data_IF_216218394741
#
_entry.id   IF_216218394741
#
_cell.length_a   1.000
_cell.length_b   1.000
_cell.length_c   1.000
_cell.angle_alpha   90.00
_cell.angle_beta   90.00
_cell.angle_gamma   90.00
#
_symmetry.space_group_name_H-M   'P 1'
#
loop_
_entity.id
_entity.type
_entity.pdbx_description
1 polymer ?
#
# COMPACT_ATOMS: atom_id res chain seq x y z
N UNK A 1 18.96 -16.38 21.65
CA UNK A 1 18.06 -15.51 20.77
C UNK A 1 18.53 -14.22 20.33
N UNK A 2 18.39 -13.45 21.24
CA UNK A 2 18.99 -11.55 20.94
C UNK A 2 19.95 -11.91 19.49
N UNK A 3 20.50 -12.42 19.41
CA UNK A 3 22.10 -12.87 18.71
C UNK A 3 21.46 -12.99 17.28
N UNK A 4 20.38 -13.31 16.73
CA UNK A 4 20.07 -14.33 15.71
C UNK A 4 19.29 -12.92 14.90
N UNK A 5 18.60 -12.26 15.59
CA UNK A 5 17.84 -10.82 15.12
C UNK A 5 18.62 -10.21 14.52
N UNK A 6 20.16 -9.66 15.04
CA UNK A 6 20.83 -9.08 14.60
C UNK A 6 21.40 -9.38 13.21
N UNK A 7 21.53 -10.76 13.01
CA UNK A 7 22.26 -11.12 11.28
C UNK A 7 20.93 -11.49 10.15
N UNK A 8 19.62 -10.57 10.24
CA UNK A 8 18.64 -11.04 9.98
C UNK A 8 18.88 -9.05 9.44
N UNK A 9 18.74 -8.33 10.09
CA UNK A 9 18.66 -6.49 9.75
C UNK A 9 20.23 -6.60 9.07
N UNK A 10 21.57 -7.09 9.08
CA UNK A 10 23.03 -7.29 8.75
C UNK A 10 22.72 -7.89 7.14
N UNK A 11 21.68 -8.87 6.94
CA UNK A 11 21.62 -9.19 5.73
C UNK A 11 21.04 -8.65 4.74
N UNK A 12 20.29 -7.39 5.77
CA UNK A 12 19.55 -6.61 4.70
C UNK A 12 20.29 -5.36 4.42
N UNK A 13 21.74 -5.20 4.79
CA UNK A 13 22.19 -3.91 4.73
C UNK A 13 23.49 -4.58 3.36
N UNK A 14 23.32 -5.71 2.53
CA UNK A 14 24.07 -5.79 1.52
C UNK A 14 23.68 -5.13 0.65
N UNK A 15 24.75 -3.77 0.51
CA UNK A 15 24.95 -3.17 -1.06
C UNK A 15 24.21 -3.28 -2.03
N UNK A 16 22.79 -3.35 -2.18
CA UNK A 16 21.97 -2.53 -3.60
C UNK A 16 22.71 -1.44 -3.83
N UNK A 17 23.15 -1.09 -4.51
CA UNK A 17 23.86 0.08 -4.69
C UNK A 17 22.25 0.96 -5.51
N UNK A 18 21.97 1.63 -4.61
CA UNK A 18 20.45 2.50 -4.65
C UNK A 18 21.46 3.55 -4.38
N UNK A 19 21.57 3.73 -5.74
CA UNK A 19 21.66 5.56 -6.56
C UNK A 19 21.00 6.12 -6.80
N UNK A 20 19.47 5.69 -6.93
CA UNK A 20 18.23 6.24 -6.90
C UNK A 20 17.66 6.65 -6.00
N UNK A 21 17.25 8.25 -5.26
CA UNK A 21 16.75 8.24 -5.05
C UNK A 21 15.31 7.96 -4.34
N UNK A 22 15.08 7.48 -3.37
CA UNK A 22 13.38 7.04 -2.45
C UNK A 22 12.08 7.87 -3.08
N UNK A 23 11.70 7.62 -3.79
CA UNK A 23 10.44 8.45 -3.79
C UNK A 23 9.44 7.96 -2.59
N UNK A 24 8.31 8.95 -2.43
CA UNK A 24 7.44 8.74 -1.19
C UNK A 24 6.18 9.08 -1.72
N UNK A 25 5.46 8.50 -1.52
CA UNK A 25 4.06 8.29 -2.06
C UNK A 25 3.30 9.12 -0.35
N UNK A 26 1.82 9.64 -0.87
CA UNK A 26 1.04 10.67 -0.05
C UNK A 26 -0.12 10.37 -0.41
N UNK A 27 -1.08 9.36 -0.07
CA UNK A 27 -1.93 8.45 -0.52
C UNK A 27 -3.70 8.64 0.36
N UNK A 28 -4.77 9.03 -0.71
CA UNK A 28 -5.83 9.32 0.44
C UNK A 28 -6.81 8.14 -0.42
N UNK A 29 -7.59 7.34 0.32
CA UNK A 29 -8.48 6.47 -0.60
C UNK A 29 -9.91 5.93 0.09
N UNK A 30 -9.90 4.92 -0.73
CA UNK A 30 -11.30 4.20 0.41
C UNK A 30 -10.34 2.44 0.04
N UNK A 31 -10.59 1.52 1.21
CA UNK A 31 -10.54 0.11 1.05
C UNK A 31 -12.41 -0.76 1.09
N UNK A 32 -12.39 -1.39 0.41
CA UNK A 32 -14.06 -2.60 0.35
C UNK A 32 -13.15 -3.71 0.65
N UNK A 33 -13.21 -4.16 1.84
CA UNK A 33 -12.86 -5.91 2.17
C UNK A 33 -14.18 -6.02 2.31
N UNK A 34 -14.54 -7.28 1.26
CA UNK A 34 -15.33 -8.27 0.83
C UNK A 34 -17.21 -7.37 0.46
N UNK A 35 -16.22 -6.25 -0.33
CA UNK A 35 -17.70 -5.07 -0.43
C UNK A 35 -19.28 -4.96 0.79
N UNK A 36 -18.76 -5.37 1.93
CA UNK A 36 -19.42 -5.31 3.10
C UNK A 36 -18.90 -3.97 3.79
N UNK A 37 -18.18 -3.52 3.81
CA UNK A 37 -18.29 -2.25 4.05
C UNK A 37 -16.89 -1.20 3.76
N UNK A 38 -16.75 -0.10 4.06
CA UNK A 38 -15.65 0.79 3.34
C UNK A 38 -14.93 1.72 4.69
N UNK A 39 -13.84 1.40 4.67
CA UNK A 39 -12.58 1.83 5.40
C UNK A 39 -12.25 3.53 4.44
N UNK A 40 -12.04 4.65 5.04
CA UNK A 40 -11.24 5.76 4.74
C UNK A 40 -10.00 5.27 4.72
N UNK A 41 -8.70 5.79 3.61
CA UNK A 41 -7.38 5.68 3.61
C UNK A 41 -6.94 6.86 3.72
N UNK A 42 -5.68 6.74 4.54
CA UNK A 42 -4.59 7.58 4.69
C UNK A 42 -3.63 7.09 4.97
N UNK A 43 -2.24 6.81 3.53
CA UNK A 43 -1.41 6.05 3.43
C UNK A 43 -0.42 6.96 3.09
N UNK A 44 1.17 5.87 3.31
CA UNK A 44 2.36 5.99 2.75
C UNK A 44 3.33 5.28 2.67
N UNK A 45 4.72 5.32 2.45
CA UNK A 45 5.80 4.64 2.01
C UNK A 45 7.27 5.28 0.99
N UNK A 46 7.42 4.17 0.96
CA UNK A 46 8.96 4.34 0.02
C UNK A 46 8.71 3.17 -1.60
N UNK A 47 8.76 3.76 -2.42
CA UNK A 47 9.50 3.20 -3.66
C UNK A 47 11.08 3.28 -4.04
N UNK A 48 11.63 2.16 -4.01
CA UNK A 48 13.07 2.49 -4.80
C UNK A 48 13.28 2.12 -6.19
N UNK A 49 13.57 2.86 -6.92
CA UNK A 49 13.27 3.18 -8.16
C UNK A 49 14.60 2.01 -8.37
N UNK A 50 14.33 0.77 -9.86
CA UNK A 50 15.00 -0.24 -9.46
C UNK A 50 15.43 0.46 -11.66
N UNK A 51 16.27 -0.59 -12.39
CA UNK A 51 16.47 -0.49 -13.13
C UNK A 51 14.87 -1.02 -13.96
N UNK A 52 15.45 -0.59 -15.63
CA UNK A 52 13.89 -0.78 -16.65
C UNK A 52 12.87 -0.39 -16.36
N UNK A 53 12.61 0.51 -15.80
CA UNK A 53 11.32 0.72 -15.50
C UNK A 53 10.51 0.48 -14.22
N UNK A 54 10.96 -0.26 -13.37
CA UNK A 54 10.79 -0.80 -12.13
C UNK A 54 10.67 -0.59 -10.52
N UNK A 55 10.03 -0.23 -10.06
CA UNK A 55 10.19 0.33 -8.40
C UNK A 55 10.12 -0.98 -7.53
N UNK A 56 10.77 -1.32 -6.54
CA UNK A 56 10.57 -1.93 -5.46
C UNK A 56 9.67 -0.86 -4.45
N UNK A 57 8.47 -1.60 -3.78
CA UNK A 57 7.90 -1.07 -3.29
C UNK A 57 7.08 -1.72 -1.83
N UNK A 58 7.13 -0.27 -0.70
CA UNK A 58 6.75 -1.03 0.65
C UNK A 58 5.48 0.37 0.76
N UNK A 59 4.59 -0.08 0.91
CA UNK A 59 3.47 0.85 1.60
C UNK A 59 2.38 0.31 2.58
N UNK A 60 2.40 1.74 3.30
CA UNK A 60 1.26 1.26 4.79
C UNK A 60 0.33 2.13 4.84
N UNK A 61 -0.97 1.53 4.96
CA UNK A 61 -2.20 3.21 5.05
C UNK A 61 -2.68 2.55 6.46
N UNK A 62 -3.44 3.38 6.88
CA UNK A 62 -3.91 3.67 8.05
C UNK A 62 -5.68 4.27 7.49
N UNK A 63 -6.49 3.00 7.84
CA UNK A 63 -7.68 2.84 7.79
C UNK A 63 -8.98 3.20 8.34
N UNK A 64 -10.13 4.32 8.73
CA UNK A 64 -11.07 4.07 9.59
C UNK A 64 -12.45 4.33 9.21
N UNK A 65 -12.98 3.41 9.70
CA UNK A 65 -14.75 3.40 9.23
C UNK A 65 -15.09 3.97 11.18
N UNK A 66 -15.85 4.99 10.52
CA UNK A 66 -17.14 4.75 12.16
C UNK A 66 -18.54 4.55 11.85
N UNK A 67 -19.36 4.38 12.27
CA UNK A 67 -20.81 3.65 12.63
C UNK A 67 -21.55 4.45 14.20
N UNK A 68 -22.46 5.01 13.92
CA UNK A 68 -23.67 6.00 15.23
C UNK A 68 -24.40 4.41 15.47
N UNK A 69 -24.19 3.86 16.78
CA UNK A 69 -24.93 2.77 17.14
C UNK A 69 -26.45 3.85 17.45
N UNK A 70 -27.53 2.53 17.48
CA UNK A 70 -28.91 3.41 17.97
C UNK A 70 -28.91 3.83 19.63
N UNK A 71 -28.07 3.85 19.94
CA UNK A 71 -27.50 4.52 21.67
C UNK A 71 -27.36 5.68 21.14
N UNK A 72 -26.80 6.30 19.96
CA UNK A 72 -26.05 7.33 20.02
C UNK A 72 -24.59 7.37 20.20
N UNK A 73 -24.10 6.54 20.62
CA UNK A 73 -21.80 6.29 20.82
C UNK A 73 -21.77 5.89 19.41
N UNK A 74 -20.60 6.40 19.39
CA UNK A 74 -19.88 6.19 17.80
C UNK A 74 -18.65 5.28 17.84
N UNK A 75 -19.15 4.18 17.11
CA UNK A 75 -18.59 2.67 17.22
C UNK A 75 -16.78 2.93 16.25
N UNK A 76 -15.78 2.84 16.37
CA UNK A 76 -14.90 2.53 15.39
C UNK A 76 -13.72 1.37 15.27
N UNK A 77 -13.62 1.37 13.25
CA UNK A 77 -13.26 0.03 13.07
C UNK A 77 -11.67 0.37 12.82
N UNK A 78 -10.76 -0.12 12.44
CA UNK A 78 -9.55 0.25 12.12
C UNK A 78 -8.92 -1.16 11.03
N UNK A 79 -8.55 -0.77 10.49
CA UNK A 79 -8.22 -1.42 9.14
C UNK A 79 -6.37 -0.71 8.89
N UNK A 80 -5.58 -1.48 8.75
CA UNK A 80 -4.31 -1.15 8.74
C UNK A 80 -3.29 -2.49 7.60
N UNK A 81 -3.28 -1.71 6.34
CA UNK A 81 -3.00 -2.93 4.91
C UNK A 81 -1.29 -2.06 4.80
N UNK A 82 -0.54 -3.52 5.14
CA UNK A 82 0.91 -3.40 4.25
C UNK A 82 1.32 -3.92 3.28
N UNK A 83 1.64 -2.98 2.61
CA UNK A 83 1.83 -3.86 0.77
C UNK A 83 3.41 -3.85 0.56
N UNK A 84 3.71 -5.02 0.01
CA UNK A 84 5.42 -4.72 -0.04
C UNK A 84 5.62 -5.96 -1.48
N UNK A 85 6.22 -4.97 -2.19
CA UNK A 85 5.47 -5.63 -3.43
C UNK A 85 6.86 -4.79 -4.98
N UNK A 86 6.43 -5.26 -5.76
CA UNK A 86 7.26 -4.23 -7.29
C UNK A 86 6.13 -3.82 -7.86
N UNK A 87 6.61 -2.78 -8.53
CA UNK A 87 5.91 -1.78 -9.82
C UNK A 87 6.83 -2.04 -11.13
N UNK A 88 6.18 -2.42 -12.01
CA UNK A 88 6.37 -1.81 -13.57
C UNK A 88 5.99 -0.77 -13.99
N UNK A 89 6.59 -0.27 -14.86
CA UNK A 89 6.13 1.54 -15.18
C UNK A 89 6.37 1.52 -16.32
N UNK A 90 5.23 2.03 -16.93
CA UNK A 90 5.03 1.92 -18.70
C UNK A 90 4.72 4.00 -18.75
N UNK A 91 5.92 4.24 -19.43
CA UNK A 91 6.08 5.84 -19.08
C UNK A 91 5.29 6.08 -20.77
N UNK A 92 4.13 7.19 -20.90
CA UNK A 92 3.22 7.54 -22.20
C UNK A 92 3.61 9.06 -22.05
N UNK A 93 4.38 9.41 -23.10
CA UNK A 93 4.96 10.28 -23.11
C UNK A 93 5.76 11.08 -22.09
N UNK A 94 5.82 12.46 -22.11
CA UNK A 94 6.89 13.00 -21.02
C UNK A 94 6.32 13.32 -19.54
N UNK A 95 4.44 12.68 -19.35
CA UNK A 95 3.77 12.99 -17.84
C UNK A 95 3.39 12.23 -17.62
N UNK A 96 2.93 11.46 -18.59
CA UNK A 96 2.20 10.36 -18.15
C UNK A 96 2.71 9.03 -18.15
N UNK A 97 2.29 8.33 -16.90
CA UNK A 97 2.77 6.70 -17.16
C UNK A 97 2.19 6.04 -16.40
N UNK A 98 1.47 4.78 -17.11
CA UNK A 98 0.89 3.77 -16.38
C UNK A 98 1.76 2.55 -15.24
N UNK A 99 0.86 2.46 -14.45
CA UNK A 99 1.56 1.48 -13.50
C UNK A 99 0.84 0.60 -13.22
N UNK A 100 1.98 -0.49 -13.22
CA UNK A 100 1.19 -2.29 -12.65
C UNK A 100 1.60 -2.75 -11.55
N UNK A 101 1.85 -3.02 -11.01
CA UNK A 101 1.90 -3.36 -9.38
C UNK A 101 1.59 -5.09 -9.00
N UNK A 102 2.43 -5.86 -8.02
CA UNK A 102 1.93 -7.14 -7.82
C UNK A 102 2.82 -7.38 -6.44
N UNK A 103 2.56 -7.90 -5.80
CA UNK A 103 3.45 -8.16 -4.18
C UNK A 103 2.11 -9.01 -3.30
N UNK A 104 2.47 -9.43 -2.05
CA UNK A 104 1.60 -9.44 -0.86
C UNK A 104 1.26 -8.24 -0.35
N UNK A 105 0.32 -8.18 0.81
CA UNK A 105 -0.63 -7.74 1.49
C UNK A 105 -0.67 -8.04 2.58
N UNK A 106 -0.65 -7.50 3.50
CA UNK A 106 -0.80 -7.57 5.10
C UNK A 106 -1.96 -6.78 5.90
N UNK A 107 -2.84 -7.27 5.80
CA UNK A 107 -4.25 -6.61 6.50
C UNK A 107 -4.28 -6.55 8.04
N UNK A 108 -4.25 -6.07 8.89
CA UNK A 108 -4.60 -6.24 10.51
C UNK A 108 -5.80 -5.25 10.65
N UNK A 109 -6.88 -5.86 10.59
CA UNK A 109 -7.97 -5.29 11.16
C UNK A 109 -8.56 -5.03 12.64
N UNK A 110 -8.83 -3.87 13.08
CA UNK A 110 -8.90 -3.94 14.67
C UNK A 110 -10.68 -3.28 14.63
N UNK A 111 -11.43 -4.44 15.06
CA UNK A 111 -12.96 -4.19 15.42
C UNK A 111 -12.97 -5.00 16.66
N UNK A 112 -14.36 -5.45 16.81
CA UNK A 112 -14.85 -6.37 18.31
C UNK A 112 -13.23 -7.04 18.64
N UNK A 113 -12.95 -8.14 17.37
CA UNK A 113 -12.07 -8.65 17.37
C UNK A 113 -10.97 -8.55 16.60
N UNK A 114 -9.67 -9.14 16.83
CA UNK A 114 -8.13 -8.37 16.28
C UNK A 114 -8.53 -9.73 14.90
N UNK A 115 -8.04 -9.09 13.52
CA UNK A 115 -8.12 -10.30 12.50
C UNK A 115 -6.31 -9.53 11.92
N UNK A 116 -6.27 -11.26 11.25
CA UNK A 116 -4.78 -10.78 10.27
C UNK A 116 -5.39 -11.73 9.26
N UNK A 117 -5.19 -11.05 8.13
CA UNK A 117 -5.31 -11.74 6.64
C UNK A 117 -3.87 -10.84 5.95
N UNK A 118 -3.48 -12.31 5.02
CA UNK A 118 -2.14 -11.74 4.06
C UNK A 118 -2.87 -12.69 3.08
N UNK A 119 -1.93 -12.25 1.70
CA UNK A 119 -2.02 -12.45 0.77
C UNK A 119 -1.85 -11.69 -0.55
N UNK A 120 -1.92 -12.12 -1.89
CA UNK A 120 -1.53 -11.60 -3.27
C UNK A 120 -2.12 -10.23 -3.37
N UNK A 121 -1.65 -8.98 -4.00
CA UNK A 121 -2.61 -8.09 -4.47
C UNK A 121 -1.96 -7.84 -6.29
N UNK A 122 -2.77 -7.72 -6.68
CA UNK A 122 -2.19 -6.64 -7.77
C UNK A 122 -2.97 -5.58 -7.65
N UNK A 123 -2.64 -4.49 -8.72
CA UNK A 123 -2.72 -3.32 -8.65
C UNK A 123 -2.36 -2.29 -10.05
N UNK A 124 -2.98 -1.65 -10.37
CA UNK A 124 -3.27 -0.88 -11.47
C UNK A 124 -3.30 0.34 -11.61
N UNK A 125 -2.86 1.79 -11.89
CA UNK A 125 -2.74 2.70 -11.80
C UNK A 125 -2.06 3.69 -13.08
N UNK A 126 -2.13 5.30 -12.46
CA UNK A 126 -1.43 6.15 -13.18
C UNK A 126 -1.07 6.79 -12.42
N UNK A 127 0.08 7.60 -12.90
CA UNK A 127 1.18 8.82 -12.54
C UNK A 127 0.97 9.90 -13.73
N UNK A 128 0.78 11.09 -13.28
CA UNK A 128 1.01 12.21 -14.17
C UNK A 128 2.14 13.25 -13.24
N UNK A 129 2.97 14.09 -13.88
CA UNK A 129 3.79 14.27 -13.56
C UNK A 129 3.48 16.19 -14.00
N UNK A 130 3.25 16.99 -12.12
CA UNK A 130 2.96 17.93 -12.36
C UNK A 130 3.94 18.88 -12.04
N UNK A 131 5.35 18.29 -11.46
CA UNK A 131 6.26 19.46 -10.95
C UNK A 131 7.69 18.28 -11.23
N UNK A 132 8.84 18.71 -11.60
CA UNK A 132 10.40 18.35 -11.49
C UNK A 132 10.38 17.16 -10.55
N UNK A 133 9.36 17.64 -9.09
CA UNK A 133 9.68 16.83 -7.82
C UNK A 133 8.34 15.56 -7.78
N UNK A 134 6.96 16.11 -8.43
CA UNK A 134 6.05 15.66 -7.54
C UNK A 134 5.16 14.60 -8.96
N UNK A 135 4.64 13.97 -8.59
CA UNK A 135 3.19 13.01 -10.02
C UNK A 135 2.11 12.77 -8.83
N UNK A 136 1.01 13.29 -9.83
CA UNK A 136 -0.02 12.73 -8.80
C UNK A 136 -0.36 11.46 -9.44
N UNK A 137 -1.03 10.74 -8.61
CA UNK A 137 -0.94 9.31 -8.65
C UNK A 137 -2.74 8.85 -8.27
N UNK A 138 -3.07 8.20 -9.35
CA UNK A 138 -4.45 7.10 -8.74
C UNK A 138 -4.34 6.12 -9.45
N UNK A 139 -4.57 4.80 -7.87
CA UNK A 139 -4.46 3.41 -8.22
C UNK A 139 -5.65 2.65 -7.54
N UNK A 140 -6.14 1.53 -8.44
CA UNK A 140 -6.68 0.63 -7.91
C UNK A 140 -6.00 -0.67 -7.95
N UNK A 141 -6.68 -1.22 -6.66
CA UNK A 141 -5.39 -2.67 -6.43
C UNK A 141 -7.17 -3.47 -6.01
N UNK A 142 -6.63 -4.87 -6.38
CA UNK A 142 -7.48 -6.01 -5.47
C UNK A 142 -6.52 -7.17 -4.59
N UNK A 143 -6.89 -7.15 -3.91
CA UNK A 143 -6.46 -8.27 -2.54
C UNK A 143 -7.34 -9.28 -3.13
N UNK A 144 -6.36 -10.91 -2.94
CA UNK A 144 -6.78 -11.59 -2.28
C UNK A 144 -6.13 -11.96 -1.03
N UNK A 145 -6.75 -12.35 0.04
CA UNK A 145 -5.77 -11.96 0.83
C UNK A 145 -6.87 -13.45 2.07
N UNK A 146 -6.15 -14.14 2.79
CA UNK A 146 -6.47 -15.44 3.56
C UNK A 146 -6.03 -14.85 5.24
N UNK A 147 -7.18 -15.69 6.15
CA UNK A 147 -6.77 -15.30 7.51
C UNK A 147 -8.05 -16.19 8.30
N UNK A 148 -8.36 -16.58 9.30
CA UNK A 148 -9.64 -16.50 10.15
C UNK A 148 -10.57 -15.32 10.53
N UNK A 149 -11.89 -15.21 10.76
CA UNK A 149 -12.36 -15.79 10.70
C UNK A 149 -13.15 -16.72 9.50
N UNK A 150 -13.15 -15.88 8.59
CA UNK A 150 -13.55 -16.36 6.92
C UNK A 150 -12.26 -16.23 6.41
N UNK A 151 -12.00 -17.90 5.81
CA UNK A 151 -10.59 -17.97 5.82
C UNK A 151 -10.21 -17.51 4.18
N UNK A 152 -10.86 -16.90 2.80
CA UNK A 152 -11.05 -15.92 1.72
C UNK A 152 -11.62 -15.25 1.60
N UNK A 153 -10.94 -13.91 1.68
CA UNK A 153 -11.15 -12.43 1.36
C UNK A 153 -10.86 -11.81 0.16
N UNK A 154 -12.18 -10.61 -0.24
CA UNK A 154 -10.81 -10.24 -1.15
C UNK A 154 -11.46 -8.59 -0.85
N UNK A 155 -9.90 -7.77 -1.08
CA UNK A 155 -10.11 -6.40 -0.62
C UNK A 155 -10.30 -5.06 -1.89
N UNK A 156 -10.91 -4.74 -2.08
CA UNK A 156 -10.59 -3.54 -3.20
C UNK A 156 -10.43 -1.50 -2.72
N UNK A 157 -8.94 -1.69 -2.75
CA UNK A 157 -8.52 0.06 -2.51
C UNK A 157 -8.77 0.58 -3.79
N UNK A 158 -9.15 2.33 -3.35
CA UNK A 158 -8.93 2.87 -4.66
C UNK A 158 -8.60 4.05 -3.61
N UNK A 159 -6.95 4.64 -4.02
CA UNK A 159 -6.56 5.78 -3.76
C UNK A 159 -6.20 6.73 -4.95
N UNK A 160 -5.68 7.82 -4.76
CA UNK A 160 -5.54 9.12 -5.13
C UNK A 160 -4.40 9.81 -4.33
N UNK A 161 -3.40 10.01 -5.10
CA UNK A 161 -2.23 10.96 -3.97
C UNK A 161 -1.48 11.51 -4.71
N UNK A 162 0.30 11.42 -4.10
CA UNK A 162 1.24 12.30 -4.69
C UNK A 162 1.96 11.13 -4.27
N UNK A 163 3.19 11.58 -5.19
CA UNK A 163 4.52 10.61 -5.02
C UNK A 163 5.65 11.86 -5.38
N UNK A 164 6.74 11.88 -4.26
CA UNK A 164 7.74 13.22 -4.79
C UNK A 164 8.53 12.33 -4.13
N UNK A 165 9.56 13.41 -5.13
CA UNK A 165 11.34 12.71 -4.81
C UNK A 165 12.11 13.79 -4.16
N UNK A 166 12.58 13.57 -3.51
CA UNK A 166 13.55 14.31 -2.23
C UNK A 166 14.82 14.32 -2.98
N UNK A 167 15.23 14.72 -3.81
CA UNK A 167 16.55 15.09 -4.58
C UNK A 167 16.56 16.53 -4.32
#
# INVERSE_FOLDING_TARGET
MKKRILLIITIFTGTMGLSASPLVPFTLGAAFPNYEHSYMLVGTGIHVPLENNIELSLTGAFGIRTETADTGDVDADFLIPINAGVNFLFPVKTKLTFVTGAGLNTQMEFTDDFTLHIGPYIRGGIRYRVHKNMQLTMELQQDLVFGPPKWINTTTQVCAGIVCNFD
#
